data_IF_822698259547
#
_entry.id   IF_822698259547
#
_cell.length_a   1.000
_cell.length_b   1.000
_cell.length_c   1.000
_cell.angle_alpha   90.00
_cell.angle_beta   90.00
_cell.angle_gamma   90.00
#
_symmetry.space_group_name_H-M   'P 1'
#
loop_
_entity.id
_entity.type
_entity.pdbx_description
1 polymer ?
#
# COMPACT_ATOMS: atom_id res chain seq x y z
N UNK A 1 -15.18 -5.10 -8.67
CA UNK A 1 -14.43 -5.89 -9.22
C UNK A 1 -12.87 -6.29 -7.96
N UNK A 2 -13.16 -7.29 -7.40
CA UNK A 2 -11.76 -7.73 -7.14
C UNK A 2 -10.86 -7.65 -7.57
N UNK A 3 -9.45 -6.63 -7.32
CA UNK A 3 -8.08 -6.44 -7.96
C UNK A 3 -7.02 -7.43 -6.98
N UNK A 4 -6.62 -8.37 -7.74
CA UNK A 4 -5.86 -9.38 -7.80
C UNK A 4 -4.72 -9.33 -7.93
N UNK A 5 -3.51 -8.82 -6.39
CA UNK A 5 -2.84 -8.60 -6.20
C UNK A 5 -1.56 -9.77 -6.66
N UNK A 6 -1.85 -10.76 -6.82
CA UNK A 6 -1.09 -12.06 -7.12
C UNK A 6 -0.90 -11.49 -8.37
N UNK A 7 -1.49 -10.85 -9.09
CA UNK A 7 -0.62 -10.78 -10.59
C UNK A 7 -0.08 -9.66 -10.77
N UNK A 8 0.74 -8.63 -9.39
CA UNK A 8 1.43 -8.26 -9.93
C UNK A 8 2.99 -8.23 -9.22
N UNK A 9 4.16 -8.51 -10.09
CA UNK A 9 5.14 -8.38 -10.10
C UNK A 9 6.09 -7.36 -8.91
N UNK A 10 6.83 -7.55 -8.09
CA UNK A 10 7.71 -6.56 -7.69
C UNK A 10 8.64 -6.26 -8.13
N UNK A 11 8.95 -5.21 -8.15
CA UNK A 11 10.25 -4.36 -8.40
C UNK A 11 11.36 -5.35 -8.30
N UNK A 12 11.44 -6.05 -6.89
CA UNK A 12 12.92 -6.79 -6.85
C UNK A 12 12.91 -7.91 -7.86
N UNK A 13 11.49 -8.67 -8.17
CA UNK A 13 11.71 -9.68 -9.02
C UNK A 13 11.58 -9.12 -10.90
N UNK A 14 11.47 -7.88 -10.85
CA UNK A 14 11.75 -6.96 -12.05
C UNK A 14 12.89 -6.95 -11.97
N UNK A 15 13.90 -7.00 -11.19
CA UNK A 15 15.50 -7.12 -11.42
C UNK A 15 15.99 -7.45 -11.54
N UNK A 16 15.80 -8.60 -10.58
CA UNK A 16 16.10 -9.89 -11.04
C UNK A 16 16.06 -10.41 -12.20
N UNK A 17 14.44 -10.23 -12.99
CA UNK A 17 14.63 -10.57 -14.49
C UNK A 17 15.49 -9.88 -15.39
N UNK A 18 15.80 -8.68 -14.49
CA UNK A 18 16.40 -7.73 -16.00
C UNK A 18 18.09 -8.20 -15.88
N UNK A 19 18.53 -7.82 -14.69
CA UNK A 19 19.83 -8.55 -14.91
C UNK A 19 20.36 -10.45 -15.67
N UNK A 20 18.91 -10.68 -15.68
CA UNK A 20 19.09 -12.15 -16.46
C UNK A 20 19.22 -11.75 -17.53
N UNK A 21 18.17 -10.90 -17.90
CA UNK A 21 18.33 -10.79 -19.63
C UNK A 21 19.27 -9.62 -20.16
N UNK A 22 19.50 -9.34 -19.07
CA UNK A 22 20.69 -8.36 -19.63
C UNK A 22 22.22 -8.07 -18.01
N UNK A 23 22.94 -8.92 -18.32
CA UNK A 23 23.55 -9.40 -17.12
C UNK A 23 24.87 -7.81 -16.97
N UNK A 24 25.07 -7.37 -17.65
CA UNK A 24 25.65 -6.34 -17.96
C UNK A 24 25.15 -4.81 -18.07
N UNK A 25 24.09 -5.09 -17.14
CA UNK A 25 22.90 -3.37 -17.47
C UNK A 25 23.24 -2.71 -16.39
N UNK A 26 23.05 -1.42 -16.11
CA UNK A 26 23.43 -0.50 -14.81
C UNK A 26 22.14 0.28 -14.88
N UNK A 27 21.73 0.26 -13.75
CA UNK A 27 20.57 1.26 -13.53
C UNK A 27 20.87 2.22 -12.12
N UNK A 28 20.44 3.42 -12.41
CA UNK A 28 20.99 4.35 -11.57
C UNK A 28 19.67 5.77 -11.53
N UNK A 29 19.74 5.39 -10.12
CA UNK A 29 18.93 6.74 -10.17
C UNK A 29 19.55 8.31 -9.76
N UNK A 30 19.03 9.02 -10.38
CA UNK A 30 18.79 10.20 -9.92
C UNK A 30 19.47 10.85 -8.51
N UNK A 31 19.79 11.82 -8.38
CA UNK A 31 19.45 12.28 -6.64
C UNK A 31 18.02 12.70 -6.98
N UNK A 32 17.55 12.18 -5.46
CA UNK A 32 16.36 13.05 -5.42
C UNK A 32 15.84 14.31 -5.28
N UNK A 33 15.15 14.58 -5.76
CA UNK A 33 14.86 16.20 -5.66
C UNK A 33 13.80 16.68 -5.57
N UNK A 34 13.26 17.72 -5.18
CA UNK A 34 11.59 18.25 -4.46
C UNK A 34 11.26 19.17 -5.75
N UNK A 35 10.05 19.16 -6.50
CA UNK A 35 9.10 19.82 -6.95
C UNK A 35 7.94 20.14 -6.30
N UNK A 36 8.04 21.50 -7.39
CA UNK A 36 6.53 21.84 -6.96
C UNK A 36 5.48 21.34 -7.69
N UNK A 37 4.41 20.66 -7.21
CA UNK A 37 3.07 20.79 -8.39
C UNK A 37 1.96 21.56 -7.64
N UNK A 38 0.80 21.87 -8.07
CA UNK A 38 -0.09 22.27 -7.97
C UNK A 38 -0.44 22.80 -6.11
N UNK A 39 0.79 23.37 -5.58
CA UNK A 39 1.09 24.51 -4.43
C UNK A 39 1.51 22.84 -3.44
N UNK A 40 2.12 22.00 -3.69
CA UNK A 40 2.42 20.86 -2.88
C UNK A 40 3.88 20.82 -3.26
N UNK A 41 4.57 20.22 -2.30
CA UNK A 41 6.20 19.49 -2.81
C UNK A 41 5.78 18.08 -2.95
N UNK A 42 6.41 17.45 -3.92
CA UNK A 42 6.88 15.98 -4.19
C UNK A 42 8.45 15.54 -4.33
N UNK A 43 8.40 14.70 -3.84
CA UNK A 43 9.48 13.99 -3.97
C UNK A 43 9.84 13.46 -5.96
N UNK A 44 10.77 14.25 -6.14
CA UNK A 44 10.96 13.31 -7.55
C UNK A 44 11.92 12.50 -8.27
N UNK A 45 11.93 11.23 -8.64
CA UNK A 45 12.94 10.77 -8.86
C UNK A 45 13.42 9.84 -10.52
N UNK A 46 14.00 10.21 -10.89
CA UNK A 46 14.41 9.69 -12.17
C UNK A 46 15.59 8.40 -12.15
N UNK A 47 14.93 7.26 -12.93
CA UNK A 47 16.13 6.04 -13.11
C UNK A 47 16.10 5.89 -14.50
N UNK A 48 17.59 5.96 -15.03
CA UNK A 48 18.95 5.23 -16.46
C UNK A 48 18.65 4.00 -16.24
N UNK A 49 18.46 3.12 -17.25
CA UNK A 49 19.07 1.72 -17.55
C UNK A 49 19.64 1.72 -18.21
N UNK A 50 20.86 1.52 -18.71
CA UNK A 50 21.33 1.20 -19.90
C UNK A 50 21.63 -0.69 -20.00
N UNK A 51 20.98 -1.21 -21.06
CA UNK A 51 20.69 -2.75 -21.25
C UNK A 51 22.51 -3.28 -21.23
N UNK A 52 23.30 -2.48 -21.48
CA UNK A 52 24.99 -3.03 -21.62
C UNK A 52 25.99 -1.50 -21.16
N UNK A 53 27.06 -1.49 -20.99
CA UNK A 53 28.02 -0.76 -21.30
C UNK A 53 27.89 0.53 -22.61
N UNK A 54 27.83 -0.23 -23.58
CA UNK A 54 27.74 0.46 -24.66
C UNK A 54 26.20 0.91 -25.54
N UNK A 55 25.27 0.82 -24.51
CA UNK A 55 23.87 1.10 -25.14
C UNK A 55 23.42 2.60 -25.56
N UNK A 56 23.66 2.50 -26.57
CA UNK A 56 23.60 4.45 -26.77
C UNK A 56 21.98 4.80 -26.65
N UNK A 57 21.08 3.65 -26.16
CA UNK A 57 19.69 4.31 -26.13
C UNK A 57 19.16 3.85 -24.95
N UNK A 58 19.66 4.51 -23.42
CA UNK A 58 18.93 3.97 -22.27
C UNK A 58 17.42 4.27 -22.07
N UNK A 59 17.34 3.47 -21.15
CA UNK A 59 15.71 3.97 -20.87
C UNK A 59 15.45 4.35 -19.68
N UNK A 60 14.81 5.59 -19.93
CA UNK A 60 14.59 6.45 -18.57
C UNK A 60 13.29 6.66 -18.33
N UNK A 61 13.01 6.57 -16.85
CA UNK A 61 11.64 6.98 -16.30
C UNK A 61 11.46 7.47 -15.03
N UNK A 62 10.91 8.49 -14.79
CA UNK A 62 10.64 9.34 -13.57
C UNK A 62 9.10 8.42 -12.54
N UNK A 63 9.27 9.33 -11.51
CA UNK A 63 8.31 9.06 -10.65
C UNK A 63 8.28 10.00 -9.33
N UNK A 64 7.19 10.13 -8.86
CA UNK A 64 7.15 11.85 -7.88
C UNK A 64 5.72 10.88 -7.10
N UNK A 65 6.30 11.44 -5.55
CA UNK A 65 5.86 10.90 -4.29
C UNK A 65 5.25 12.01 -3.89
N UNK A 66 4.31 12.40 -3.32
CA UNK A 66 3.87 13.34 -2.22
C UNK A 66 4.00 13.44 -1.57
N UNK A 67 4.61 14.48 -0.59
CA UNK A 67 5.36 14.49 0.24
C UNK A 67 4.81 15.15 1.38
N UNK A 68 4.63 14.29 2.80
CA UNK A 68 3.87 14.09 4.16
C UNK A 68 2.48 14.15 3.57
N UNK A 69 1.95 13.62 2.77
CA UNK A 69 0.31 13.28 2.09
C UNK A 69 -0.42 11.82 3.03
N UNK A 70 0.57 10.76 3.61
CA UNK A 70 -0.15 9.68 4.54
C UNK A 70 0.33 9.34 5.89
N UNK A 71 -0.12 8.94 6.62
CA UNK A 71 0.60 8.42 8.00
C UNK A 71 1.17 7.54 7.70
N UNK A 72 0.99 6.27 6.10
CA UNK A 72 1.98 5.03 6.04
C UNK A 72 3.15 5.16 5.37
N UNK A 73 3.06 6.45 4.29
CA UNK A 73 3.75 6.80 3.67
C UNK A 73 4.63 8.06 4.48
N UNK A 74 4.66 8.57 5.13
CA UNK A 74 5.26 9.64 5.91
C UNK A 74 6.72 8.95 6.17
N UNK A 75 7.67 9.92 6.11
CA UNK A 75 9.01 9.38 5.70
C UNK A 75 9.83 8.32 4.66
N UNK A 76 8.94 7.75 4.62
CA UNK A 76 9.21 6.96 2.89
C UNK A 76 9.11 7.16 2.02
N UNK A 77 8.31 8.53 1.61
CA UNK A 77 7.88 9.13 0.07
C UNK A 77 9.19 8.85 -0.61
N UNK A 78 10.14 9.64 -0.26
CA UNK A 78 11.54 9.63 -0.82
C UNK A 78 12.26 7.94 -1.62
N UNK A 79 12.41 7.28 -0.53
CA UNK A 79 12.35 5.56 -0.97
C UNK A 79 11.14 4.80 -1.90
N UNK A 80 10.02 5.22 -1.91
CA UNK A 80 9.06 4.82 -2.49
C UNK A 80 9.14 5.93 -3.77
N UNK A 81 9.40 6.93 -4.11
CA UNK A 81 9.89 7.33 -5.36
C UNK A 81 10.63 6.62 -6.19
N UNK A 82 11.85 6.47 -5.60
CA UNK A 82 13.15 5.83 -5.79
C UNK A 82 12.75 3.86 -6.23
N UNK A 83 11.98 3.46 -5.43
CA UNK A 83 11.44 2.11 -5.68
C UNK A 83 10.46 2.42 -7.41
N UNK A 84 9.46 3.13 -6.93
CA UNK A 84 8.56 3.09 -8.10
C UNK A 84 9.14 3.96 -10.03
N UNK A 85 10.00 4.56 -9.59
CA UNK A 85 10.89 5.16 -10.69
C UNK A 85 12.05 3.57 -11.19
N UNK A 86 12.26 2.62 -10.92
CA UNK A 86 13.34 1.80 -11.05
C UNK A 86 12.09 1.06 -11.95
N UNK A 87 10.84 0.20 -10.94
CA UNK A 87 10.20 0.25 -11.58
C UNK A 87 9.51 -0.04 -13.11
N UNK A 88 9.44 1.41 -13.36
CA UNK A 88 8.96 1.84 -14.08
C UNK A 88 9.67 1.46 -15.65
N UNK A 89 11.52 2.38 -15.02
CA UNK A 89 12.35 2.29 -15.72
C UNK A 89 12.50 0.68 -16.58
N UNK A 90 12.37 -0.39 -15.79
CA UNK A 90 12.28 -1.94 -15.91
C UNK A 90 11.31 -2.16 -17.42
N UNK A 91 10.34 -1.68 -16.82
CA UNK A 91 8.82 -2.38 -17.60
C UNK A 91 9.45 -1.42 -19.00
N UNK A 92 10.01 -0.52 -19.54
CA UNK A 92 10.05 0.04 -20.54
C UNK A 92 11.02 -0.31 -21.46
N UNK A 93 12.05 -1.46 -20.62
CA UNK A 93 13.55 -1.65 -21.23
C UNK A 93 12.57 -3.17 -21.79
N UNK A 94 11.42 -3.28 -22.23
CA UNK A 94 10.72 -4.64 -23.05
C UNK A 94 9.72 -5.33 -21.92
N UNK A 95 9.15 -4.75 -20.90
CA UNK A 95 7.91 -5.25 -20.73
C UNK A 95 8.19 -6.16 -19.93
N UNK A 96 9.44 -6.32 -19.48
CA UNK A 96 9.94 -7.57 -18.11
C UNK A 96 9.00 -6.76 -16.86
N UNK A 97 8.39 -7.78 -16.31
CA UNK A 97 7.36 -7.80 -15.62
C UNK A 97 6.11 -7.45 -15.57
N UNK A 98 5.90 -7.40 -17.28
CA UNK A 98 3.93 -7.18 -17.66
C UNK A 98 3.46 -8.84 -17.66
N UNK A 99 2.53 -9.16 -16.79
CA UNK A 99 1.68 -10.00 -17.20
C UNK A 99 0.68 -9.80 -17.88
N UNK A 100 0.32 -10.54 -18.65
CA UNK A 100 -0.72 -10.74 -19.40
C UNK A 100 -2.21 -10.08 -18.56
N UNK A 101 -2.87 -8.28 -19.29
CA UNK A 101 -3.63 -8.09 -18.18
C UNK A 101 -2.88 -6.76 -17.18
N UNK A 102 -1.74 -7.37 -17.31
CA UNK A 102 -1.13 -6.05 -16.23
C UNK A 102 -0.87 -4.69 -16.18
N UNK A 103 -0.76 -4.19 -15.26
CA UNK A 103 -0.65 -2.57 -15.02
C UNK A 103 0.60 -2.15 -15.15
N UNK A 104 1.11 -1.27 -15.71
CA UNK A 104 2.60 -0.65 -15.74
C UNK A 104 2.60 -0.04 -14.35
N UNK A 105 1.62 0.10 -13.05
CA UNK A 105 1.63 0.72 -11.98
C UNK A 105 2.54 -0.70 -10.91
N UNK A 106 3.39 -0.36 -10.31
CA UNK A 106 3.65 -1.13 -9.51
C UNK A 106 2.52 -2.01 -8.33
N UNK A 107 2.70 -2.71 -7.71
CA UNK A 107 1.86 -3.17 -6.26
C UNK A 107 1.61 -2.05 -5.34
N UNK A 108 2.85 -1.70 -4.84
CA UNK A 108 2.79 -0.29 -4.13
C UNK A 108 1.81 1.00 -4.63
N UNK A 109 1.98 0.95 -5.66
CA UNK A 109 0.84 2.45 -6.40
C UNK A 109 -0.01 2.04 -6.57
N UNK A 110 -0.86 1.10 -6.63
CA UNK A 110 -1.58 0.69 -6.65
C UNK A 110 -2.67 0.39 -5.11
N UNK A 111 -1.91 -0.12 -4.08
CA UNK A 111 -2.08 0.06 -2.81
C UNK A 111 -2.38 1.37 -2.50
N UNK A 112 -1.56 2.38 -2.45
CA UNK A 112 -1.25 3.49 -1.86
C UNK A 112 -2.13 4.70 -2.97
N UNK A 113 -3.01 4.27 -3.75
CA UNK A 113 -3.90 4.86 -4.54
C UNK A 113 -5.44 4.23 -3.96
N UNK A 114 -5.50 4.11 -3.48
CA UNK A 114 -6.94 3.59 -2.33
C UNK A 114 -7.80 2.72 -3.87
N UNK A 115 -7.15 1.45 -4.27
CA UNK A 115 -7.51 0.90 -4.99
C UNK A 115 -8.29 -0.16 -3.88
N UNK A 116 -9.18 -0.94 -4.05
CA UNK A 116 -9.84 -1.66 -2.77
C UNK A 116 -9.06 -3.03 -2.86
N UNK A 117 -8.28 -2.31 -1.81
CA UNK A 117 -7.37 -3.45 -0.83
C UNK A 117 -8.27 -4.20 -0.01
N UNK A 118 -9.28 -5.00 -0.86
CA UNK A 118 -9.33 -5.76 0.14
C UNK A 118 -8.28 -6.78 1.08
N UNK A 119 -7.77 -6.16 2.21
CA UNK A 119 -6.59 -6.30 3.11
C UNK A 119 -6.98 -7.82 3.17
N UNK A 120 -6.43 -8.80 2.11
CA UNK A 120 -5.81 -10.28 2.72
C UNK A 120 -4.97 -10.23 3.13
N UNK A 121 -5.51 -10.50 4.25
CA UNK A 121 -3.96 -10.86 5.31
C UNK A 121 -3.05 -9.93 5.95
N UNK A 122 -3.15 -8.99 6.69
CA UNK A 122 -2.80 -9.51 7.92
C UNK A 122 -3.96 -10.01 8.63
N UNK A 123 -3.83 -10.71 9.96
CA UNK A 123 -5.31 -10.97 10.63
C UNK A 123 -5.23 -9.38 11.06
N UNK A 124 -6.71 -9.10 10.50
CA UNK A 124 -7.00 -8.14 11.52
C UNK A 124 -7.22 -8.44 13.12
N UNK A 125 -5.85 -7.53 13.70
CA UNK A 125 -6.27 -7.71 15.33
C UNK A 125 -7.41 -8.17 15.66
N UNK A 126 -8.56 -8.70 15.99
CA UNK A 126 -9.34 -8.04 16.78
C UNK A 126 -9.30 -6.74 17.68
N UNK A 127 -10.35 -5.93 17.36
CA UNK A 127 -9.78 -5.04 18.25
C UNK A 127 -10.32 -5.15 19.28
N UNK A 128 -9.19 -5.16 20.47
CA UNK A 128 -9.05 -5.50 21.43
C UNK A 128 -10.25 -4.94 22.37
N UNK A 129 -11.20 -6.24 22.90
CA UNK A 129 -11.88 -6.11 23.67
C UNK A 129 -12.10 -6.38 25.13
N UNK A 130 -12.29 -5.76 25.96
CA UNK A 130 -12.61 -5.73 27.11
C UNK A 130 -13.98 -5.21 28.06
N UNK A 131 -14.11 -6.22 29.21
CA UNK A 131 -15.44 -5.92 30.05
C UNK A 131 -16.31 -4.49 30.11
N UNK A 132 -17.06 -3.95 29.54
CA UNK A 132 -17.68 -3.04 30.07
C UNK A 132 -18.06 -2.47 31.17
N UNK A 133 -17.64 -1.38 31.61
CA UNK A 133 -17.32 -0.46 32.52
C UNK A 133 -18.43 -0.07 33.64
N UNK A 134 -19.18 0.57 32.76
CA UNK A 134 -20.45 1.63 32.49
C UNK A 134 -21.61 0.76 31.49
N UNK A 135 -22.93 0.93 32.56
CA UNK A 135 -23.87 0.78 31.03
C UNK A 135 -24.07 1.21 30.55
N UNK A 136 -24.08 0.78 28.89
CA UNK A 136 -24.30 1.55 27.78
C UNK A 136 -25.03 1.01 26.44
N UNK A 137 -26.04 1.53 26.15
CA UNK A 137 -26.50 1.22 24.72
C UNK A 137 -25.74 -0.19 23.78
N UNK A 138 -26.56 -1.01 23.56
CA UNK A 138 -25.76 -1.83 22.57
C UNK A 138 -25.64 -1.02 21.38
N UNK A 139 -24.71 -1.51 20.70
CA UNK A 139 -24.36 -0.91 19.48
C UNK A 139 -24.99 -1.51 18.14
N UNK A 140 -25.97 -3.37 18.42
CA UNK A 140 -26.27 -3.93 17.23
C UNK A 140 -28.10 -3.34 17.55
N UNK A 141 -28.40 -3.94 18.65
CA UNK A 141 -30.17 -4.16 19.43
C UNK A 141 -30.52 -2.60 20.27
N UNK A 142 -29.58 -1.47 20.48
CA UNK A 142 -29.95 -0.24 21.15
C UNK A 142 -30.33 -0.59 22.47
N UNK A 143 -30.47 -1.86 23.06
CA UNK A 143 -30.88 -2.37 24.36
C UNK A 143 -29.75 -1.68 25.38
N UNK A 144 -29.98 -1.65 26.61
CA UNK A 144 -28.76 -1.68 27.62
C UNK A 144 -28.55 -2.72 28.07
N UNK A 145 -27.02 -2.75 28.10
CA UNK A 145 -26.10 -3.74 28.19
C UNK A 145 -25.25 -3.17 29.71
N UNK A 146 -25.65 -3.80 30.63
CA UNK A 146 -25.29 -3.38 32.17
C UNK A 146 -23.79 -4.03 32.14
N UNK A 147 -23.21 -3.06 33.16
CA UNK A 147 -21.60 -3.17 33.53
C UNK A 147 -21.29 -4.63 33.85
N UNK A 148 -20.17 -4.89 33.24
CA UNK A 148 -19.51 -5.88 33.56
C UNK A 148 -20.32 -7.32 32.30
N UNK A 149 -21.64 -7.11 32.04
CA UNK A 149 -22.31 -8.12 30.74
C UNK A 149 -21.76 -7.93 29.51
N UNK A 150 -21.45 -6.92 29.25
CA UNK A 150 -20.91 -6.97 27.64
C UNK A 150 -19.64 -6.41 27.16
N UNK A 151 -19.02 -6.26 26.20
CA UNK A 151 -18.03 -6.36 25.55
C UNK A 151 -17.80 -4.80 24.97
N UNK A 152 -16.78 -3.98 25.25
CA UNK A 152 -16.79 -2.84 25.05
C UNK A 152 -15.21 -2.85 23.68
N UNK A 153 -15.22 -2.16 22.46
CA UNK A 153 -13.84 -2.01 21.54
C UNK A 153 -13.83 -0.47 21.64
N UNK A 154 -12.96 -0.40 21.22
CA UNK A 154 -12.33 1.22 20.38
C UNK A 154 -12.01 1.14 19.05
N UNK A 155 -12.98 1.57 18.35
CA UNK A 155 -12.62 1.78 16.78
C UNK A 155 -12.42 3.42 16.69
N UNK A 156 -11.40 4.40 16.07
CA UNK A 156 -11.01 5.32 15.43
C UNK A 156 -11.16 5.91 17.82
N UNK A 157 -11.73 7.04 17.65
CA UNK A 157 -11.83 8.13 19.09
C UNK A 157 -13.50 7.48 19.69
N UNK A 158 -13.76 6.53 18.73
CA UNK A 158 -15.16 6.05 19.48
C UNK A 158 -14.57 4.62 20.19
N UNK A 159 -15.74 4.86 21.26
CA UNK A 159 -15.81 3.65 22.21
C UNK A 159 -17.09 2.74 22.02
N UNK A 160 -17.55 1.43 21.63
CA UNK A 160 -18.54 0.70 21.32
C UNK A 160 -18.88 -0.33 22.56
N UNK A 161 -20.16 -0.51 22.32
CA UNK A 161 -20.39 -2.07 23.31
C UNK A 161 -21.26 -2.60 23.27
N UNK A 162 -21.24 -4.03 23.23
CA UNK A 162 -22.17 -4.82 22.66
C UNK A 162 -22.88 -6.11 23.91
N UNK A 163 -23.65 -6.55 23.79
CA UNK A 163 -23.49 -7.38 24.73
C UNK A 163 -22.79 -8.78 24.22
N UNK A 164 -22.43 -9.73 24.96
CA UNK A 164 -21.65 -10.89 25.31
C UNK A 164 -22.26 -11.76 24.10
N UNK A 165 -21.52 -12.63 23.07
CA UNK A 165 -21.76 -13.51 22.31
C UNK A 165 -22.95 -14.30 22.53
N UNK A 166 -24.14 -14.33 21.77
CA UNK A 166 -25.54 -15.16 21.91
C UNK A 166 -26.34 -14.69 23.00
N UNK A 167 -26.30 -13.50 23.04
CA UNK A 167 -27.15 -12.18 24.00
C UNK A 167 -27.72 -11.51 23.16
N UNK A 168 -27.32 -11.04 21.42
CA UNK A 168 -27.81 -10.72 20.58
C UNK A 168 -28.25 -10.89 19.13
N UNK A 169 -29.06 -11.32 18.62
CA UNK A 169 -29.28 -12.20 17.44
C UNK A 169 -28.47 -11.71 16.22
N UNK A 170 -27.28 -10.54 16.41
CA UNK A 170 -26.27 -10.15 15.69
C UNK A 170 -24.99 -10.31 16.20
N UNK A 171 -24.40 -10.58 14.78
CA UNK A 171 -22.80 -11.52 15.14
C UNK A 171 -21.86 -9.85 15.04
N UNK A 172 -21.26 -9.73 15.96
CA UNK A 172 -20.31 -8.82 15.54
C UNK A 172 -19.78 -8.77 14.11
N UNK A 173 -19.65 -7.50 13.56
CA UNK A 173 -18.55 -7.61 12.41
C UNK A 173 -17.26 -7.16 12.64
N UNK A 174 -16.78 -8.81 12.62
CA UNK A 174 -15.37 -9.25 12.94
C UNK A 174 -14.92 -10.21 12.19
#
# INVERSE_FOLDING_TARGET
MSFDLGNYTTVNERLIELFKRYPDARVQNSVPSIMQFDGREWWLVTTTIWRDPADPLPVIASAAEPKGQTSFTKDSEMMNAETSSIGRAILLVGGIGIKEGGSMASRNEVVNRGGDTTRQDAPQEKPRQFPNKFPKGCFYCKEIVEAGEGVSWKSGDKYYTAHKEGACDQEAPF
#
